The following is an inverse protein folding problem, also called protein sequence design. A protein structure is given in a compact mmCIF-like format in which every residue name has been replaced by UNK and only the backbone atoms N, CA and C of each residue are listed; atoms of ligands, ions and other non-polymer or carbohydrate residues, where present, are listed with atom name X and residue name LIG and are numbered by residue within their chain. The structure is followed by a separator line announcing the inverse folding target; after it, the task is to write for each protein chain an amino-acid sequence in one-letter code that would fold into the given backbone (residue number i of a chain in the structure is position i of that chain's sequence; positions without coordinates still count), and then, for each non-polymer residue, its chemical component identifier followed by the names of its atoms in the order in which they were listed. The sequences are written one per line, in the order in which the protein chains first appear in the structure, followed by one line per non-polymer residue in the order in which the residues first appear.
data_IF_440165308126
#
_entry.id   IF_440165308126
#
_cell.length_a   1.000
_cell.length_b   1.000
_cell.length_c   1.000
_cell.angle_alpha   90.00
_cell.angle_beta   90.00
_cell.angle_gamma   90.00
#
_symmetry.space_group_name_H-M   'P 1'
#
loop_
_entity.id
_entity.type
_entity.pdbx_description
1 polymer ?
#
# COMPACT_ATOMS: atom_id res chain seq x y z
N UNK A 1 -16.76 -3.98 9.62
CA UNK A 1 -17.25 -2.40 10.40
C UNK A 1 -17.63 -1.74 10.75
N UNK A 2 -17.88 -0.91 11.38
CA UNK A 2 -18.75 -0.65 12.47
C UNK A 2 -19.76 0.36 12.18
N UNK A 3 -21.12 1.59 13.12
CA UNK A 3 -21.82 2.09 12.62
C UNK A 3 -21.17 3.12 12.68
N UNK A 4 -20.18 3.44 13.49
CA UNK A 4 -19.22 4.95 13.58
C UNK A 4 -18.11 4.89 12.71
N UNK A 5 -17.67 4.23 11.57
CA UNK A 5 -16.84 4.21 10.62
C UNK A 5 -17.56 4.66 9.28
N UNK A 6 -18.66 4.84 9.66
CA UNK A 6 -19.63 5.47 8.05
C UNK A 6 -19.95 6.96 8.17
N UNK A 7 -20.09 7.14 6.74
CA UNK A 7 -20.40 8.76 6.11
C UNK A 7 -21.87 9.07 6.10
N UNK A 8 -21.79 10.62 5.19
CA UNK A 8 -23.28 10.44 5.57
C UNK A 8 -24.40 9.98 4.96
N UNK A 9 -23.59 8.74 3.75
CA UNK A 9 -24.30 8.25 2.78
C UNK A 9 -24.31 6.95 3.52
N UNK A 10 -24.41 6.43 4.62
CA UNK A 10 -24.19 4.82 4.98
C UNK A 10 -22.97 3.96 4.69
N UNK A 11 -22.34 4.80 3.60
CA UNK A 11 -21.28 3.59 3.42
C UNK A 11 -19.74 3.88 4.42
N UNK A 12 -18.92 3.13 4.50
CA UNK A 12 -18.27 3.20 5.18
C UNK A 12 -17.22 4.18 4.45
N UNK A 13 -16.62 5.69 5.14
CA UNK A 13 -16.01 6.82 5.10
C UNK A 13 -14.58 6.25 4.28
N UNK A 14 -14.14 6.93 3.42
CA UNK A 14 -13.25 6.55 2.57
C UNK A 14 -11.56 7.19 3.42
N UNK A 15 -11.94 7.90 4.39
CA UNK A 15 -10.57 8.13 5.68
C UNK A 15 -10.65 7.20 6.27
N UNK A 16 -11.50 6.50 6.73
CA UNK A 16 -11.41 5.29 7.53
C UNK A 16 -10.72 3.77 6.88
N UNK A 17 -11.00 4.00 5.58
CA UNK A 17 -10.16 2.86 4.36
C UNK A 17 -9.12 3.18 4.17
N UNK A 18 -8.62 4.27 4.04
CA UNK A 18 -6.93 4.78 4.40
C UNK A 18 -6.35 4.87 5.01
N UNK A 19 -7.19 5.05 6.27
CA UNK A 19 -6.30 4.56 7.81
C UNK A 19 -5.56 3.54 7.83
N UNK A 20 -6.71 2.69 7.47
CA UNK A 20 -6.56 1.04 7.60
C UNK A 20 -5.39 0.55 6.86
N UNK A 21 -5.74 1.09 5.42
CA UNK A 21 -4.47 0.86 4.39
C UNK A 21 -3.10 1.57 4.85
N UNK A 22 -2.69 2.14 5.33
CA UNK A 22 -1.44 2.60 5.88
C UNK A 22 -1.06 1.98 6.81
N UNK A 23 -2.03 2.00 7.87
CA UNK A 23 -1.90 1.17 8.90
C UNK A 23 -1.29 -0.78 8.58
N UNK A 24 -1.51 -0.47 8.06
CA UNK A 24 -1.39 -2.54 6.62
C UNK A 24 -0.10 -2.47 6.37
N UNK A 25 0.20 -1.39 5.50
CA UNK A 25 0.89 -1.19 4.69
C UNK A 25 2.31 -1.21 5.78
N UNK A 26 2.01 0.04 6.47
CA UNK A 26 3.38 0.12 7.23
C UNK A 26 3.68 -0.72 8.29
N UNK A 27 2.40 -2.01 8.91
CA UNK A 27 2.62 -3.45 9.74
C UNK A 27 4.05 -4.07 8.41
N UNK A 28 3.60 -4.16 7.01
CA UNK A 28 4.41 -5.03 6.47
C UNK A 28 6.12 -4.30 6.29
N UNK A 29 6.12 -2.97 6.19
CA UNK A 29 7.35 -2.10 5.74
C UNK A 29 8.50 -2.44 7.09
N UNK A 30 7.16 -2.07 8.18
CA UNK A 30 7.84 -2.63 10.03
C UNK A 30 8.41 -3.95 10.01
N UNK A 31 7.87 -4.77 9.62
CA UNK A 31 7.99 -6.78 9.78
C UNK A 31 9.91 -6.70 8.73
N UNK A 32 9.76 -5.89 7.46
CA UNK A 32 10.58 -6.18 6.81
C UNK A 32 12.12 -5.26 7.33
N UNK A 33 11.98 -3.85 7.78
CA UNK A 33 12.98 -3.18 8.46
C UNK A 33 13.34 -3.39 9.86
N UNK A 34 12.44 -4.20 10.56
CA UNK A 34 12.61 -4.20 11.73
C UNK A 34 13.04 -2.60 12.40
N UNK A 35 12.22 -1.78 12.20
CA UNK A 35 12.51 -0.48 12.59
C UNK A 35 11.07 0.61 12.26
N UNK A 36 11.07 1.60 13.18
CA UNK A 36 10.11 2.45 12.81
C UNK A 36 10.12 3.23 11.40
N UNK A 37 8.91 3.16 10.62
CA UNK A 37 8.94 4.07 9.05
C UNK A 37 7.88 5.33 9.42
N UNK A 38 8.00 5.96 8.44
CA UNK A 38 7.15 7.09 7.87
C UNK A 38 6.38 6.69 6.12
N UNK A 39 5.25 7.10 6.63
CA UNK A 39 4.94 7.33 4.89
C UNK A 39 5.54 8.44 4.23
N UNK A 40 5.70 8.33 3.34
CA UNK A 40 6.50 9.47 2.34
C UNK A 40 5.38 9.72 1.16
N UNK A 41 5.11 8.71 0.86
CA UNK A 41 4.11 9.00 -0.16
C UNK A 41 2.91 7.65 -0.33
N UNK A 42 2.01 8.48 -0.86
CA UNK A 42 1.01 7.63 -0.83
C UNK A 42 0.51 7.69 -2.85
N UNK A 43 0.74 6.81 -3.39
CA UNK A 43 0.09 7.00 -4.75
C UNK A 43 -1.30 7.29 -5.28
N UNK A 44 -1.66 6.95 -6.70
CA UNK A 44 -2.86 7.60 -6.69
C UNK A 44 -3.53 6.21 -5.81
N UNK A 45 -4.82 6.83 -5.58
CA UNK A 45 -5.86 5.85 -4.46
C UNK A 45 -6.91 6.06 -4.72
N UNK A 46 -7.43 5.38 -6.03
CA UNK A 46 -8.65 5.42 -6.45
C UNK A 46 -9.75 4.40 -5.62
N UNK A 47 -11.21 5.05 -5.55
CA UNK A 47 -12.30 4.44 -4.95
C UNK A 47 -13.09 4.12 -6.22
N UNK A 48 -13.24 2.37 -6.57
CA UNK A 48 -13.78 1.96 -7.41
C UNK A 48 -14.93 1.58 -7.37
N UNK A 49 -15.16 0.90 -6.00
CA UNK A 49 -16.26 0.74 -5.77
C UNK A 49 -16.80 0.88 -4.15
N UNK A 50 -18.43 0.84 -3.25
CA UNK A 50 -18.21 1.47 -1.83
C UNK A 50 -18.28 0.10 -0.92
N UNK A 51 -17.51 -0.06 -0.37
CA UNK A 51 -17.70 -0.23 0.71
C UNK A 51 -18.62 -0.07 1.81
N UNK A 52 -19.68 -1.20 2.27
CA UNK A 52 -21.07 -1.35 2.70
C UNK A 52 -20.99 -1.55 4.27
N UNK A 53 -21.33 -1.14 5.29
CA UNK A 53 -21.21 -1.24 7.17
C UNK A 53 -21.57 -2.68 7.14
N UNK A 54 -20.88 -3.22 7.98
CA UNK A 54 -21.34 -4.61 8.31
C UNK A 54 -20.29 -6.05 7.21
N UNK A 55 -20.26 -5.03 6.37
CA UNK A 55 -19.30 -6.17 4.87
C UNK A 55 -17.69 -6.07 6.03
N UNK A 56 -16.87 -7.43 5.20
CA UNK A 56 -15.65 -7.62 5.72
C UNK A 56 -15.01 -6.80 4.63
N UNK A 57 -14.11 -6.28 5.71
CA UNK A 57 -12.85 -5.34 4.62
C UNK A 57 -11.68 -6.15 4.70
N UNK A 58 -11.05 -6.49 3.39
CA UNK A 58 -9.97 -7.18 3.08
C UNK A 58 -8.52 -6.58 2.72
N UNK A 59 -7.30 -6.74 3.59
CA UNK A 59 -6.49 -5.61 2.65
C UNK A 59 -4.96 -6.23 2.76
N UNK A 60 -4.86 -6.60 1.37
CA UNK A 60 -3.75 -7.40 1.26
C UNK A 60 -2.61 -6.17 0.60
N UNK A 61 -1.23 -6.55 1.09
CA UNK A 61 -0.29 -5.75 1.40
C UNK A 61 1.13 -6.52 0.94
N UNK A 62 1.76 -6.07 0.28
CA UNK A 62 2.95 -6.79 -0.10
C UNK A 62 4.21 -6.08 -0.27
N UNK A 63 5.52 -6.29 -0.01
CA UNK A 63 6.41 -5.60 -1.13
C UNK A 63 6.96 -5.46 -2.26
N UNK A 64 6.60 -4.58 -3.01
CA UNK A 64 7.27 -4.19 -4.62
C UNK A 64 8.20 -4.24 -4.49
N UNK A 65 9.09 -3.19 -3.80
CA UNK A 65 10.47 -3.05 -4.28
C UNK A 65 11.45 -2.44 -2.81
N UNK A 66 12.30 -2.58 -2.79
CA UNK A 66 13.51 -2.02 -1.67
C UNK A 66 14.42 -1.14 -1.80
N UNK A 67 14.22 0.08 -1.94
CA UNK A 67 15.94 0.54 -2.12
C UNK A 67 16.83 0.94 -0.84
N UNK A 68 18.05 1.49 -0.59
CA UNK A 68 18.34 1.87 0.69
C UNK A 68 17.97 1.91 2.07
N UNK A 69 16.93 2.81 1.99
CA UNK A 69 16.06 3.35 3.42
C UNK A 69 14.40 3.11 2.91
N UNK A 70 14.04 3.20 1.59
CA UNK A 70 12.89 2.80 0.99
C UNK A 70 11.92 1.60 0.89
N UNK A 71 10.65 1.83 1.02
CA UNK A 71 10.23 0.63 0.56
C UNK A 71 8.56 1.05 0.59
N UNK A 72 8.79 -0.16 -1.03
CA UNK A 72 7.27 0.39 -1.87
C UNK A 72 6.54 -0.90 -1.62
N UNK A 73 5.48 -0.93 -0.81
CA UNK A 73 4.41 -1.61 -0.08
C UNK A 73 3.02 -1.50 -1.30
N UNK A 74 2.50 -2.43 -2.30
CA UNK A 74 1.47 -2.27 -2.69
C UNK A 74 0.20 -3.09 -1.98
N UNK A 75 -0.81 -2.28 -2.42
CA UNK A 75 -1.83 -2.50 -1.58
C UNK A 75 -3.22 -3.09 -2.44
N UNK A 76 -3.56 -4.02 -1.58
CA UNK A 76 -5.17 -4.30 -2.14
C UNK A 76 -6.15 -4.50 -1.46
N UNK A 77 -7.38 -3.78 -1.30
CA UNK A 77 -8.33 -4.05 -0.95
C UNK A 77 -9.99 -3.72 -1.45
N UNK A 78 -10.52 -5.24 -1.20
CA UNK A 78 -11.46 -5.62 -1.24
C UNK A 78 -12.47 -5.86 -0.25
N UNK A 79 -13.86 -5.95 -0.18
CA UNK A 79 -14.89 -5.65 0.94
C UNK A 79 -15.73 -7.43 0.01
N UNK A 80 -15.91 -7.87 1.00
CA UNK A 80 -17.29 -8.86 1.13
C UNK A 80 -18.21 -9.21 2.02
N UNK A 81 -19.74 -9.09 1.21
CA UNK A 81 -21.01 -9.43 2.17
C UNK A 81 -20.82 -10.89 2.57
N UNK A 82 -20.77 -10.78 3.64
CA UNK A 82 -20.45 -12.88 4.33
C UNK A 82 -22.11 -13.58 3.95
N UNK A 83 -22.80 -12.93 3.74
CA UNK A 83 -23.97 -13.72 3.33
C UNK A 83 -24.51 -13.80 2.05
N UNK A 84 -24.03 -13.30 1.09
CA UNK A 84 -24.36 -13.29 -0.30
C UNK A 84 -22.58 -13.80 -0.96
N UNK A 85 -21.64 -13.76 -0.36
CA UNK A 85 -20.38 -13.90 -0.99
C UNK A 85 -19.79 -12.70 -2.08
N UNK A 86 -20.56 -11.67 -2.02
CA UNK A 86 -20.31 -11.10 -3.22
C UNK A 86 -19.23 -10.25 -2.81
N UNK A 87 -17.90 -10.20 -3.48
CA UNK A 87 -16.71 -9.74 -3.51
C UNK A 87 -16.53 -8.85 -4.42
N UNK A 88 -16.07 -7.37 -3.59
CA UNK A 88 -16.08 -6.17 -4.68
C UNK A 88 -14.54 -5.99 -4.68
N UNK A 89 -13.85 -4.97 -5.65
CA UNK A 89 -12.46 -4.44 -5.40
C UNK A 89 -12.68 -3.09 -5.21
N UNK A 90 -12.61 -2.42 -3.99
CA UNK A 90 -12.39 -1.44 -3.50
C UNK A 90 -11.57 0.16 -3.84
N UNK A 91 -10.17 -0.97 -3.86
CA UNK A 91 -8.92 -0.18 -3.88
C UNK A 91 -8.06 -0.83 -4.42
N UNK A 92 -6.74 -0.20 -5.28
CA UNK A 92 -5.53 -0.56 -5.45
C UNK A 92 -4.70 0.80 -4.68
N UNK A 93 -3.68 0.77 -4.37
CA UNK A 93 -2.34 1.73 -4.33
C UNK A 93 -0.81 1.42 -4.29
N UNK A 94 -0.27 2.10 -4.31
CA UNK A 94 1.06 1.98 -3.66
C UNK A 94 1.50 2.94 -2.57
N UNK A 95 2.18 2.35 -1.86
CA UNK A 95 2.66 3.40 -0.55
C UNK A 95 4.42 3.40 -0.45
N UNK A 96 5.21 4.46 -0.54
CA UNK A 96 6.69 4.56 0.19
C UNK A 96 6.64 4.96 1.20
N UNK A 97 7.91 3.73 1.89
CA UNK A 97 7.47 3.97 3.14
C UNK A 97 9.59 4.33 3.57
N UNK A 98 9.70 4.87 4.27
CA UNK A 98 10.72 5.25 4.90
C UNK A 98 11.67 4.81 6.24
N UNK A 99 12.37 3.65 6.55
CA UNK A 99 12.59 3.59 7.61
C UNK A 99 13.69 4.33 8.68
N UNK A 100 13.61 4.79 9.73
CA UNK A 100 14.31 5.80 10.47
C UNK A 100 15.30 4.86 11.65
N UNK A 101 16.21 5.64 12.05
CA UNK A 101 17.12 5.07 12.98
C UNK A 101 16.64 6.07 14.45
N UNK A 102 17.17 5.66 15.58
CA UNK A 102 16.32 6.13 17.06
C UNK A 102 16.95 7.53 16.72
N UNK A 103 17.51 8.30 16.26
CA UNK A 103 17.79 10.01 15.44
C UNK A 103 16.24 10.64 14.77
N UNK A 104 15.82 9.47 14.31
CA UNK A 104 14.71 9.76 13.46
C UNK A 104 15.17 10.02 11.87
N UNK A 105 16.62 9.49 11.40
CA UNK A 105 17.21 9.65 10.03
C UNK A 105 17.03 8.55 9.54
N UNK A 106 16.51 8.38 8.14
CA UNK A 106 16.69 7.54 7.32
C UNK A 106 17.80 6.48 6.99
N UNK A 107 17.48 5.55 7.33
CA UNK A 107 18.75 4.23 7.35
C UNK A 107 18.65 3.16 6.63
N UNK A 108 19.95 1.76 6.29
CA UNK A 108 19.43 0.93 5.41
C UNK A 108 18.61 -0.03 5.81
N UNK A 109 17.77 -0.74 5.45
CA UNK A 109 16.81 -2.19 5.33
C UNK A 109 17.26 -3.53 4.66
N UNK A 110 16.85 -4.81 5.06
CA UNK A 110 17.39 -5.52 3.99
C UNK A 110 16.93 -5.40 2.66
N UNK A 111 17.38 -6.29 1.70
CA UNK A 111 17.28 -6.13 0.55
C UNK A 111 16.17 -7.28 0.42
N UNK A 112 14.91 -7.08 -0.53
CA UNK A 112 14.32 -8.02 -0.84
C UNK A 112 14.14 -9.06 -2.08
N UNK A 113 14.13 -10.17 -1.31
CA UNK A 113 14.16 -11.51 -1.72
C UNK A 113 12.73 -12.02 -1.89
N UNK A 114 12.97 -12.56 -3.40
CA UNK A 114 11.67 -12.86 -3.65
C UNK A 114 11.34 -14.72 -3.38
N UNK A 115 10.18 -14.75 -2.38
CA UNK A 115 9.45 -16.11 -2.13
C UNK A 115 9.55 -17.07 -2.74
N UNK A 116 9.14 -17.10 -4.11
CA UNK A 116 8.67 -18.01 -5.17
C UNK A 116 8.84 -16.92 -6.64
N UNK A 117 8.55 -17.51 -7.88
CA UNK A 117 8.67 -17.31 -9.26
C UNK A 117 7.42 -16.08 -9.40
N UNK A 118 6.11 -16.28 -8.52
CA UNK A 118 5.00 -15.60 -8.46
C UNK A 118 5.55 -13.78 -8.18
N UNK A 119 6.13 -14.03 -6.72
CA UNK A 119 6.37 -12.88 -6.22
C UNK A 119 7.85 -11.92 -7.48
N UNK A 120 8.66 -13.15 -7.68
CA UNK A 120 9.29 -12.77 -8.68
C UNK A 120 9.06 -11.69 -9.75
N UNK A 121 7.98 -12.46 -10.30
CA UNK A 121 7.40 -11.79 -11.62
C UNK A 121 6.53 -10.56 -11.04
N UNK A 122 6.22 -10.24 -9.55
CA UNK A 122 5.28 -9.14 -9.72
C UNK A 122 6.60 -7.93 -9.07
N UNK A 123 7.62 -8.45 -8.53
CA UNK A 123 9.13 -7.55 -8.41
C UNK A 123 9.47 -6.88 -9.17
N UNK A 124 10.08 -7.60 -10.54
CA UNK A 124 10.05 -7.18 -11.52
C UNK A 124 9.21 -6.29 -12.60
N UNK A 125 8.15 -6.82 -12.57
CA UNK A 125 6.55 -5.83 -13.01
C UNK A 125 6.88 -4.40 -12.22
N UNK A 126 7.02 -4.54 -11.06
CA UNK A 126 7.12 -3.03 -10.37
C UNK A 126 8.35 -2.33 -10.66
N UNK A 127 9.86 -2.85 -10.61
CA UNK A 127 11.13 -2.60 -11.16
C UNK A 127 10.85 -1.68 -12.43
N UNK A 128 10.65 -2.04 -13.63
CA UNK A 128 10.60 -1.98 -14.68
C UNK A 128 9.22 -0.43 -14.67
N UNK A 129 7.90 -1.09 -13.90
CA UNK A 129 7.00 0.61 -13.83
C UNK A 129 7.74 2.05 -13.29
N UNK A 130 9.42 1.66 -12.24
CA UNK A 130 9.64 2.55 -11.80
C UNK A 130 10.65 2.98 -12.61
N UNK A 131 11.55 1.99 -13.42
CA UNK A 131 12.35 2.74 -14.24
C UNK A 131 11.82 3.26 -15.09
N UNK A 132 10.53 3.29 -15.49
CA UNK A 132 9.84 4.27 -16.56
C UNK A 132 9.65 5.70 -15.66
N UNK A 133 8.69 5.36 -14.73
CA UNK A 133 8.67 6.81 -13.66
C UNK A 133 9.63 7.72 -13.73
N UNK A 134 11.24 7.08 -13.35
CA UNK A 134 12.09 8.12 -13.68
C UNK A 134 12.83 8.39 -14.70
N UNK A 135 12.19 8.04 -16.11
CA UNK A 135 13.08 8.09 -17.31
C UNK A 135 12.12 9.56 -17.85
N UNK A 136 10.74 9.48 -17.50
CA UNK A 136 9.87 10.40 -18.01
C UNK A 136 10.09 11.75 -16.62
N UNK A 137 10.42 11.28 -14.91
CA UNK A 137 10.70 12.49 -14.53
C UNK A 137 12.21 13.26 -14.72
N UNK A 138 13.02 12.35 -15.50
CA UNK A 138 14.29 13.00 -16.04
C UNK A 138 14.01 13.72 -17.44
N UNK A 139 13.04 13.73 -18.10
CA UNK A 139 12.87 14.04 -19.70
C UNK A 139 11.86 15.31 -19.37
N UNK A 140 11.41 15.31 -17.98
CA UNK A 140 10.30 16.80 -17.39
C UNK A 140 11.21 17.61 -16.68
N UNK A 141 12.18 17.02 -16.62
CA UNK A 141 13.36 18.18 -15.55
C UNK A 141 14.09 18.66 -16.76
N UNK A 142 14.43 18.24 -17.48
CA UNK A 142 14.94 18.77 -19.16
C UNK A 142 14.42 19.54 -20.11
N UNK A 143 13.11 19.81 -19.51
CA UNK A 143 12.09 20.79 -20.28
C UNK A 143 12.09 22.35 -19.59
#
# INVERSE_FOLDING_TARGET
MEVLDANGHGNVHGGVIMRMVDEAAAIVAIKHSQRPVVTVRVDRFDFLAPAYIGNVLYIYSALDYVGRSSMEVRVEVNTEDLITGEVRHVASSQLIFVALDANGKPTPVPPLEPADDAELAIIERALRRRERAKKIEAELKDL
#
